data_IF_365313240420
#
_entry.id   IF_365313240420
#
_cell.length_a   1.000
_cell.length_b   1.000
_cell.length_c   1.000
_cell.angle_alpha   90.00
_cell.angle_beta   90.00
_cell.angle_gamma   90.00
#
_symmetry.space_group_name_H-M   'P 1'
#
loop_
_entity.id
_entity.type
_entity.pdbx_description
1 polymer ?
#
# COMPACT_ATOMS: atom_id res chain seq x y z
N UNK A 1 18.05 24.99 -44.40
CA UNK A 1 19.28 23.91 -44.66
C UNK A 1 20.41 24.40 -43.33
N UNK A 2 20.75 25.02 -43.33
CA UNK A 2 22.06 25.60 -42.30
C UNK A 2 21.56 25.24 -40.65
N UNK A 3 20.33 25.93 -40.50
CA UNK A 3 19.88 26.03 -38.65
C UNK A 3 18.55 24.80 -38.44
N UNK A 4 18.82 23.79 -39.73
CA UNK A 4 17.51 22.83 -39.67
C UNK A 4 18.56 21.66 -38.24
N UNK A 5 19.48 21.56 -39.26
CA UNK A 5 20.89 20.70 -38.28
C UNK A 5 21.37 20.97 -36.97
N UNK A 6 21.02 22.64 -36.66
CA UNK A 6 21.02 23.11 -35.35
C UNK A 6 20.17 23.04 -34.30
N UNK A 7 18.81 23.39 -34.97
CA UNK A 7 17.80 23.15 -34.09
C UNK A 7 17.44 21.62 -33.21
N UNK A 8 17.75 20.72 -34.68
CA UNK A 8 17.55 19.29 -33.99
C UNK A 8 18.44 18.57 -33.33
N UNK A 9 19.75 19.16 -33.22
CA UNK A 9 21.42 19.49 -32.52
C UNK A 9 20.34 19.48 -30.93
N UNK A 10 20.28 20.43 -30.70
CA UNK A 10 19.42 21.32 -29.58
C UNK A 10 18.54 20.70 -28.92
N UNK A 11 17.56 20.19 -29.67
CA UNK A 11 16.45 19.55 -29.16
C UNK A 11 16.62 17.99 -28.80
N UNK A 12 18.03 17.41 -29.40
CA UNK A 12 18.17 15.87 -28.82
C UNK A 12 19.65 16.39 -27.15
N UNK A 13 19.93 17.62 -27.81
CA UNK A 13 21.35 18.03 -25.89
C UNK A 13 19.86 18.18 -24.88
N UNK A 14 18.68 19.19 -25.36
CA UNK A 14 17.95 18.99 -24.16
C UNK A 14 16.97 18.27 -23.75
N UNK A 15 16.60 17.52 -24.83
CA UNK A 15 16.01 16.15 -24.22
C UNK A 15 17.00 14.73 -23.53
N UNK A 16 17.89 14.64 -24.24
CA UNK A 16 19.43 14.17 -23.38
C UNK A 16 19.77 14.82 -22.41
N UNK A 17 19.92 15.59 -21.76
CA UNK A 17 19.58 16.40 -20.28
C UNK A 17 18.75 15.93 -19.78
N UNK A 18 17.62 16.31 -19.99
CA UNK A 18 16.03 15.90 -19.36
C UNK A 18 16.03 14.23 -19.16
N UNK A 19 16.87 13.36 -20.02
CA UNK A 19 16.47 12.12 -19.40
C UNK A 19 17.82 11.23 -18.27
N UNK A 20 18.94 12.25 -18.88
CA UNK A 20 19.69 12.07 -17.55
C UNK A 20 19.43 12.42 -16.21
N UNK A 21 19.07 13.44 -16.43
CA UNK A 21 18.45 14.41 -14.75
C UNK A 21 17.56 13.62 -14.63
N UNK A 22 16.19 12.52 -15.21
CA UNK A 22 15.47 12.06 -14.89
C UNK A 22 15.36 10.38 -14.28
N UNK A 23 16.98 9.81 -14.95
CA UNK A 23 17.36 8.85 -14.00
C UNK A 23 17.84 9.19 -12.25
N UNK A 24 17.23 9.41 -11.81
CA UNK A 24 17.38 9.15 -10.05
C UNK A 24 16.20 8.61 -9.37
N UNK A 25 15.76 7.50 -9.46
CA UNK A 25 15.66 6.26 -8.53
C UNK A 25 16.02 4.95 -9.12
N UNK A 26 16.99 4.78 -9.62
CA UNK A 26 17.52 2.92 -9.89
C UNK A 26 18.07 2.76 -8.28
N UNK A 27 17.73 2.63 -7.43
CA UNK A 27 18.40 1.57 -6.07
C UNK A 27 18.89 0.15 -6.73
N UNK A 28 20.27 0.61 -7.57
CA UNK A 28 20.60 -0.78 -7.87
C UNK A 28 21.20 -1.89 -6.58
N UNK A 29 20.36 -2.39 -5.79
CA UNK A 29 21.18 -2.96 -4.76
C UNK A 29 20.83 -4.26 -4.97
N UNK A 30 21.41 -5.26 -5.33
CA UNK A 30 21.95 -6.98 -5.70
C UNK A 30 22.15 -7.24 -4.29
N UNK A 31 21.83 -8.65 -4.07
CA UNK A 31 21.27 -9.01 -2.50
C UNK A 31 22.26 -9.37 -1.90
N UNK A 32 22.44 -8.68 -0.88
CA UNK A 32 22.83 -9.20 0.42
C UNK A 32 21.84 -9.49 1.16
N UNK A 33 21.39 -11.27 1.16
CA UNK A 33 20.15 -12.02 2.55
C UNK A 33 20.52 -11.61 3.47
N UNK A 34 20.08 -10.28 4.02
CA UNK A 34 20.20 -10.42 5.29
C UNK A 34 18.84 -10.31 5.44
N UNK A 35 18.43 -11.57 5.65
CA UNK A 35 17.31 -11.81 6.33
C UNK A 35 16.88 -11.60 7.38
N UNK A 36 16.67 -10.31 7.69
CA UNK A 36 15.65 -10.17 9.00
C UNK A 36 14.79 -10.51 8.81
N UNK A 37 14.93 -11.69 9.43
CA UNK A 37 13.28 -12.32 9.89
C UNK A 37 12.43 -11.46 10.37
N UNK A 38 11.25 -11.18 9.55
CA UNK A 38 10.80 -10.18 9.33
C UNK A 38 9.58 -10.65 10.74
N UNK A 39 10.15 -9.88 11.90
CA UNK A 39 9.37 -10.22 12.70
C UNK A 39 7.92 -10.34 12.79
N UNK A 40 7.19 -11.39 13.07
CA UNK A 40 5.85 -11.05 12.67
C UNK A 40 5.20 -10.44 13.64
N UNK A 41 3.78 -9.82 12.75
CA UNK A 41 3.75 -9.05 13.59
C UNK A 41 2.10 -9.19 13.79
N UNK A 42 1.93 -9.08 15.22
CA UNK A 42 0.31 -9.76 15.88
C UNK A 42 -0.45 -8.53 16.09
N UNK A 43 -1.60 -8.70 15.72
CA UNK A 43 -3.02 -7.67 15.65
C UNK A 43 -3.93 -8.57 16.48
N UNK A 44 -4.62 -7.58 17.34
CA UNK A 44 -6.11 -8.10 17.70
C UNK A 44 -7.10 -7.34 17.09
N UNK A 45 -8.04 -7.58 16.68
CA UNK A 45 -9.26 -7.11 16.16
C UNK A 45 -10.55 -6.89 17.06
N UNK A 46 -10.99 -6.21 17.52
CA UNK A 46 -12.21 -5.91 18.18
C UNK A 46 -13.14 -5.62 18.00
N UNK A 47 -14.01 -6.62 18.33
CA UNK A 47 -15.90 -7.24 17.35
C UNK A 47 -16.75 -6.63 18.56
N UNK A 48 -17.82 -6.31 17.83
CA UNK A 48 -18.78 -6.81 18.60
C UNK A 48 -19.24 -8.15 19.20
N UNK A 49 -18.71 -8.98 18.22
CA UNK A 49 -18.97 -10.62 18.52
C UNK A 49 -17.61 -11.57 19.21
N UNK A 50 -16.97 -10.71 19.19
CA UNK A 50 -15.48 -10.61 20.45
C UNK A 50 -14.16 -10.57 19.78
N UNK A 51 -13.41 -10.83 20.01
CA UNK A 51 -11.71 -10.50 19.41
C UNK A 51 -11.00 -11.90 18.27
N UNK A 52 -10.83 -11.40 17.95
CA UNK A 52 -10.11 -12.05 16.63
C UNK A 52 -8.68 -11.78 16.08
N UNK A 53 -7.65 -12.31 17.08
CA UNK A 53 -5.97 -12.06 16.85
C UNK A 53 -5.25 -13.06 15.26
N UNK A 54 -4.50 -11.77 15.08
CA UNK A 54 -4.39 -12.03 13.25
C UNK A 54 -3.04 -11.95 13.47
N UNK A 55 -1.88 -12.74 12.95
CA UNK A 55 -0.26 -12.90 13.28
C UNK A 55 -0.40 -12.62 11.27
N UNK A 56 0.47 -11.53 11.29
CA UNK A 56 1.34 -11.29 10.03
C UNK A 56 2.33 -11.30 9.33
N UNK A 57 2.38 -11.88 8.33
CA UNK A 57 3.57 -12.14 7.54
C UNK A 57 4.19 -11.19 6.75
N UNK A 58 4.66 -10.12 7.12
CA UNK A 58 5.51 -8.82 6.33
C UNK A 58 6.36 -9.88 5.14
N UNK A 59 7.31 -10.61 5.43
CA UNK A 59 8.16 -11.64 5.00
C UNK A 59 7.45 -12.04 3.31
N UNK A 60 6.21 -12.54 3.51
CA UNK A 60 5.47 -12.77 2.38
C UNK A 60 4.88 -12.08 1.63
N UNK A 61 3.90 -11.20 2.13
CA UNK A 61 3.48 -9.63 1.54
C UNK A 61 3.73 -8.08 2.07
N UNK A 62 4.64 -7.88 1.87
CA UNK A 62 5.37 -6.70 2.28
C UNK A 62 4.72 -5.41 2.43
N UNK A 63 4.22 -5.03 1.48
CA UNK A 63 3.75 -4.15 0.74
C UNK A 63 2.00 -3.94 1.67
N UNK A 64 1.24 -5.08 1.26
CA UNK A 64 0.22 -5.41 1.97
C UNK A 64 0.20 -5.46 4.06
N UNK A 65 0.52 -5.80 4.21
CA UNK A 65 0.95 -5.63 5.68
C UNK A 65 1.64 -4.26 6.18
N UNK A 66 2.51 -3.70 5.69
CA UNK A 66 2.77 -2.33 5.83
C UNK A 66 1.61 -1.51 5.58
N UNK A 67 0.95 -1.55 4.61
CA UNK A 67 -0.90 -0.62 4.79
C UNK A 67 -1.56 -0.84 5.69
N UNK A 68 -1.79 -2.34 5.63
CA UNK A 68 -2.57 -2.85 7.15
C UNK A 68 -2.27 -2.28 8.22
N UNK A 69 -1.06 -1.79 8.63
CA UNK A 69 -0.67 -2.08 9.88
C UNK A 69 -0.95 -0.27 10.15
N UNK A 70 -0.43 0.44 8.88
CA UNK A 70 -0.63 1.63 8.97
C UNK A 70 -1.84 2.23 9.48
N UNK A 71 -2.64 1.43 8.33
CA UNK A 71 -4.18 1.76 8.59
C UNK A 71 -4.90 1.53 9.88
N UNK A 72 -4.32 0.79 10.43
CA UNK A 72 -4.97 0.27 11.75
C UNK A 72 -4.42 1.14 12.84
N UNK A 73 -3.20 1.35 12.70
CA UNK A 73 -3.11 2.31 13.47
C UNK A 73 -3.31 3.63 13.44
N UNK A 74 -3.79 4.34 12.17
CA UNK A 74 -4.28 5.46 11.85
C UNK A 74 -5.75 5.34 12.54
N UNK A 75 -6.55 4.16 13.09
CA UNK A 75 -8.03 4.08 13.59
C UNK A 75 -9.04 4.20 12.28
N UNK A 76 -8.37 3.54 11.24
CA UNK A 76 -8.87 3.58 10.13
C UNK A 76 -10.28 2.92 9.60
N UNK A 77 -9.87 1.32 10.72
CA UNK A 77 -10.95 -0.05 10.78
C UNK A 77 -11.55 0.51 11.76
N UNK A 78 -11.64 1.37 12.60
CA UNK A 78 -12.92 1.36 13.66
C UNK A 78 -14.21 1.86 12.90
N UNK A 79 -15.00 1.61 13.64
CA UNK A 79 -16.34 1.32 12.88
C UNK A 79 -16.94 0.68 11.70
N UNK A 80 -15.79 0.47 11.24
CA UNK A 80 -16.08 -0.55 9.55
C UNK A 80 -16.89 -1.63 10.26
N UNK A 81 -17.94 -1.91 9.70
CA UNK A 81 -18.64 -3.23 8.89
C UNK A 81 -18.12 -4.39 8.48
N UNK A 82 -18.73 -6.09 9.54
CA UNK A 82 -18.43 -6.76 7.83
C UNK A 82 -20.02 -6.65 6.82
N UNK A 83 -19.46 -6.23 5.72
CA UNK A 83 -20.93 -6.19 4.86
C UNK A 83 -21.10 -7.06 4.18
N UNK A 84 -20.26 -8.16 4.15
CA UNK A 84 -20.03 -9.04 3.85
C UNK A 84 -19.74 -10.78 4.32
N UNK A 85 -20.60 -11.31 4.39
CA UNK A 85 -20.61 -12.87 5.44
C UNK A 85 -21.31 -13.86 4.44
N UNK A 86 -20.12 -14.86 3.89
CA UNK A 86 -20.73 -16.11 3.23
C UNK A 86 -20.41 -16.99 4.06
N UNK A 87 -21.20 -17.78 4.98
CA UNK A 87 -21.58 -19.57 5.22
C UNK A 87 -20.27 -20.38 4.83
N UNK A 88 -19.31 -21.29 5.10
CA UNK A 88 -18.36 -21.81 4.84
C UNK A 88 -17.75 -21.40 3.84
N UNK A 89 -17.33 -20.12 4.03
CA UNK A 89 -16.21 -18.99 2.74
C UNK A 89 -15.37 -17.70 3.36
N UNK A 90 -16.09 -16.80 4.04
CA UNK A 90 -15.50 -15.92 4.19
C UNK A 90 -16.50 -14.84 4.81
N UNK A 91 -15.41 -13.73 5.32
CA UNK A 91 -16.26 -12.51 5.73
C UNK A 91 -14.96 -11.56 5.36
N UNK A 92 -16.19 -9.79 4.62
CA UNK A 92 -15.38 -9.06 4.08
C UNK A 92 -15.77 -7.95 4.99
N UNK A 93 -14.80 -7.01 4.97
CA UNK A 93 -14.90 -5.98 6.08
C UNK A 93 -13.89 -5.03 5.21
N UNK A 94 -14.01 -3.54 6.28
CA UNK A 94 -12.87 -2.64 5.87
C UNK A 94 -13.19 -1.36 5.09
N UNK A 95 -14.58 -1.55 4.54
CA UNK A 95 -15.03 -0.58 3.55
C UNK A 95 -15.22 1.03 4.55
N UNK A 96 -15.10 2.02 4.53
CA UNK A 96 -15.30 3.42 5.31
C UNK A 96 -16.28 3.85 4.70
N UNK A 97 -17.04 3.70 3.88
CA UNK A 97 -18.45 3.98 3.70
C UNK A 97 -19.57 2.52 4.48
N UNK A 98 -19.13 1.71 5.09
CA UNK A 98 -20.08 1.12 5.91
C UNK A 98 -19.83 1.72 7.29
N UNK A 99 -19.64 2.82 7.64
CA UNK A 99 -19.18 3.41 9.63
C UNK A 99 -20.13 3.80 9.50
N UNK A 100 -21.14 4.37 8.63
CA UNK A 100 -22.36 5.23 8.52
C UNK A 100 -23.70 4.12 8.37
N UNK A 101 -24.20 4.37 9.57
CA UNK A 101 -25.60 4.12 9.59
C UNK A 101 -26.94 5.17 9.66
N UNK A 102 -27.80 5.50 8.46
CA UNK A 102 -28.75 6.76 8.35
C UNK A 102 -29.59 6.47 9.46
N UNK A 103 -29.44 5.39 10.26
CA UNK A 103 -30.89 4.67 10.89
C UNK A 103 -30.74 5.28 11.95
N UNK A 104 -29.37 5.17 12.92
CA UNK A 104 -28.79 5.24 13.90
C UNK A 104 -28.45 6.77 14.58
N UNK A 105 -29.02 7.63 14.17
CA UNK A 105 -29.59 9.10 14.29
C UNK A 105 -30.30 8.93 15.34
N UNK A 106 -30.59 8.31 16.62
CA UNK A 106 -32.13 9.06 17.45
C UNK A 106 -31.57 9.38 18.94
#
# INVERSE_FOLDING_TARGET
MKYIFLIVAVLLALGGYYFINRSSSSKNIQPTVEQKDSEKINITLTTSKGDIDLELYPSAAPKTVANFVKLAQDGFYNGTKFHRVISDFMIQGGDPLSKTDPLRQS
#
